data_IF_878140688669
#
_entry.id   IF_878140688669
#
_cell.length_a   1.000
_cell.length_b   1.000
_cell.length_c   1.000
_cell.angle_alpha   90.00
_cell.angle_beta   90.00
_cell.angle_gamma   90.00
#
_symmetry.space_group_name_H-M   'P 1'
#
loop_
_entity.id
_entity.type
_entity.pdbx_description
1 polymer ?
#
# COMPACT_ATOMS: atom_id res chain seq x y z
N UNK A 1 -9.50 2.32 4.64
CA UNK A 1 -9.16 2.25 3.68
C UNK A 1 -8.17 0.73 3.71
N UNK A 2 -7.30 0.17 5.09
CA UNK A 2 -6.71 -1.24 5.30
C UNK A 2 -7.59 -2.34 4.60
N UNK A 3 -8.79 -2.46 5.22
CA UNK A 3 -9.56 -3.41 4.57
C UNK A 3 -9.83 -3.98 3.01
N UNK A 4 -9.70 -2.76 2.57
CA UNK A 4 -9.38 -2.59 0.82
C UNK A 4 -7.98 -3.21 0.35
N UNK A 5 -7.12 -2.77 1.14
CA UNK A 5 -6.01 -3.16 0.93
C UNK A 5 -5.26 -4.84 0.69
N UNK A 6 -6.37 -5.38 2.11
CA UNK A 6 -6.25 -7.10 2.43
C UNK A 6 -7.09 -7.50 1.64
N UNK A 7 -7.94 -7.34 0.99
CA UNK A 7 -8.89 -7.74 -0.27
C UNK A 7 -7.85 -7.67 -1.94
N UNK A 8 -6.95 -6.50 -2.15
CA UNK A 8 -6.40 -6.42 -3.07
C UNK A 8 -5.02 -6.95 -2.81
N UNK A 9 -4.43 -7.65 -1.59
CA UNK A 9 -3.34 -8.73 -1.34
C UNK A 9 -4.05 -9.65 -0.81
N UNK A 10 -5.05 -10.01 -1.09
CA UNK A 10 -5.48 -11.65 -0.98
C UNK A 10 -5.45 -12.14 -2.32
N UNK A 11 -6.44 -11.21 -3.48
CA UNK A 11 -6.35 -11.30 -4.84
C UNK A 11 -4.85 -11.01 -5.63
N UNK A 12 -3.72 -10.37 -5.70
CA UNK A 12 -3.11 -9.78 -6.56
C UNK A 12 -1.63 -10.01 -5.84
N UNK A 13 -1.75 -10.27 -4.65
CA UNK A 13 0.10 -9.88 -3.98
C UNK A 13 0.73 -11.01 -4.88
N UNK A 14 0.86 -11.89 -5.26
CA UNK A 14 1.23 -12.88 -5.61
C UNK A 14 1.45 -12.93 -7.50
N UNK A 15 0.49 -12.05 -8.03
CA UNK A 15 -0.02 -11.71 -9.62
C UNK A 15 1.49 -10.75 -9.46
N UNK A 16 1.29 -9.91 -8.56
CA UNK A 16 2.34 -8.48 -8.62
C UNK A 16 4.06 -8.70 -8.18
N UNK A 17 4.39 -10.25 -7.40
CA UNK A 17 5.23 -10.44 -7.41
C UNK A 17 5.20 -11.29 -8.44
N UNK A 18 5.36 -12.20 -9.54
CA UNK A 18 5.54 -12.58 -10.50
C UNK A 18 5.54 -11.21 -11.61
N UNK A 19 4.73 -10.39 -11.53
CA UNK A 19 5.31 -9.05 -12.37
C UNK A 19 6.34 -8.86 -11.88
N UNK A 20 6.92 -8.12 -10.74
CA UNK A 20 8.13 -7.70 -10.32
C UNK A 20 9.33 -8.62 -10.85
N UNK A 21 9.17 -10.09 -10.57
CA UNK A 21 10.30 -10.94 -10.69
C UNK A 21 10.33 -10.84 -12.56
N UNK A 22 9.59 -10.61 -13.66
CA UNK A 22 9.55 -11.25 -14.79
C UNK A 22 10.06 -9.53 -14.55
N UNK A 23 10.43 -8.53 -14.56
CA UNK A 23 10.30 -7.20 -15.07
C UNK A 23 11.92 -6.81 -15.57
N UNK A 24 12.61 -7.81 -14.98
CA UNK A 24 14.04 -7.60 -14.91
C UNK A 24 14.04 -8.18 -16.48
N UNK A 25 13.35 -9.49 -17.15
CA UNK A 25 13.81 -10.12 -18.42
C UNK A 25 12.69 -9.57 -19.86
N UNK A 26 12.31 -8.70 -19.59
CA UNK A 26 11.35 -8.25 -20.38
C UNK A 26 10.89 -6.82 -20.30
N UNK A 27 11.15 -6.12 -21.47
CA UNK A 27 10.78 -4.80 -21.08
C UNK A 27 9.31 -4.45 -20.94
N UNK A 28 8.54 -5.24 -21.61
CA UNK A 28 7.14 -4.66 -21.94
C UNK A 28 6.75 -5.42 -20.31
N UNK A 29 7.20 -6.17 -19.40
CA UNK A 29 6.72 -6.65 -18.40
C UNK A 29 7.14 -5.55 -17.59
N UNK A 30 8.63 -5.34 -17.82
CA UNK A 30 8.62 -3.65 -16.96
C UNK A 30 8.17 -2.39 -17.11
N UNK A 31 7.17 -2.26 -18.06
CA UNK A 31 6.30 -1.03 -18.21
C UNK A 31 5.35 -1.34 -17.43
N UNK A 32 4.57 -2.49 -17.75
CA UNK A 32 3.70 -3.02 -16.86
C UNK A 32 3.72 -2.96 -15.36
N UNK A 33 5.21 -3.29 -14.75
CA UNK A 33 5.67 -3.47 -13.65
C UNK A 33 5.43 -1.88 -12.95
N UNK A 34 6.18 -0.79 -14.05
CA UNK A 34 5.97 0.63 -13.29
C UNK A 34 4.70 1.39 -13.76
N UNK A 35 3.84 0.99 -14.70
CA UNK A 35 2.63 1.31 -14.53
C UNK A 35 1.78 1.04 -13.51
N UNK A 36 1.80 -0.33 -12.88
CA UNK A 36 1.14 -0.73 -11.32
C UNK A 36 2.28 0.11 -10.22
N UNK A 37 3.11 0.70 -10.43
CA UNK A 37 3.34 1.37 -9.41
C UNK A 37 2.98 2.93 -9.53
N UNK A 38 3.28 2.98 -10.61
CA UNK A 38 2.41 4.40 -11.30
C UNK A 38 1.03 4.79 -10.61
N UNK A 39 0.33 4.05 -10.44
CA UNK A 39 -0.95 3.39 -10.17
C UNK A 39 -1.08 3.38 -8.94
N UNK A 40 -0.32 2.92 -8.54
CA UNK A 40 -0.23 2.66 -6.36
C UNK A 40 -0.42 3.78 -6.12
N UNK A 41 0.82 4.47 -6.76
CA UNK A 41 1.01 5.84 -6.03
C UNK A 41 0.03 6.59 -6.59
N UNK A 42 -0.49 6.69 -7.72
CA UNK A 42 -2.09 7.55 -8.06
C UNK A 42 -3.02 7.64 -6.29
N UNK A 43 -3.09 6.31 -6.66
CA UNK A 43 -3.93 6.04 -5.59
C UNK A 43 -4.09 6.28 -4.04
N UNK A 44 -2.97 6.05 -3.56
CA UNK A 44 -2.68 6.81 -2.21
C UNK A 44 -2.55 8.23 -2.27
N UNK A 45 -2.26 9.10 -3.43
CA UNK A 45 -2.06 10.53 -3.39
C UNK A 45 -3.72 10.97 -3.50
N UNK A 46 -4.45 10.13 -4.09
CA UNK A 46 -6.10 10.53 -4.06
C UNK A 46 -6.58 10.59 -2.71
N UNK A 47 -5.92 9.39 -2.01
CA UNK A 47 -6.52 9.04 -0.77
C UNK A 47 -6.25 10.30 0.36
N UNK A 48 -4.82 10.29 0.27
CA UNK A 48 -4.13 12.01 1.04
C UNK A 48 -5.02 13.14 0.45
N UNK A 49 -5.11 13.38 -0.83
CA UNK A 49 -5.81 14.75 -0.76
C UNK A 49 -7.32 14.93 -0.11
N UNK A 50 -8.20 13.17 -0.29
CA UNK A 50 -9.56 13.13 0.21
C UNK A 50 -8.96 13.83 1.85
N UNK A 51 -8.25 13.23 2.65
CA UNK A 51 -7.75 13.04 4.17
C UNK A 51 -7.46 14.22 4.27
N UNK A 52 -7.09 15.33 3.62
CA UNK A 52 -6.73 16.79 3.89
C UNK A 52 -8.43 17.53 3.80
N UNK A 53 -9.03 17.26 2.87
CA UNK A 53 -10.15 18.17 2.58
C UNK A 53 -11.16 17.99 3.86
N UNK A 54 -10.90 16.49 4.09
CA UNK A 54 -11.88 16.06 5.96
C UNK A 54 -11.27 16.96 6.35
N UNK A 55 -9.53 17.13 6.92
CA UNK A 55 -9.21 17.29 8.03
C UNK A 55 -8.11 17.11 8.18
N UNK A 56 -6.44 17.76 8.76
CA UNK A 56 -5.55 16.74 9.09
C UNK A 56 -4.87 16.99 10.59
N UNK A 57 -4.85 16.08 11.75
CA UNK A 57 -4.60 16.80 12.60
C UNK A 57 -3.52 17.32 12.51
N UNK A 58 -2.97 17.70 14.24
CA UNK A 58 -1.43 18.12 14.72
C UNK A 58 -0.66 17.35 14.62
N UNK A 59 0.24 17.23 13.79
CA UNK A 59 1.20 16.52 13.74
C UNK A 59 1.65 15.80 12.05
N UNK A 60 1.01 16.18 11.54
CA UNK A 60 0.52 15.75 10.07
C UNK A 60 2.22 16.07 9.40
N UNK A 61 2.75 15.13 8.59
CA UNK A 61 3.72 15.16 8.11
C UNK A 61 3.98 15.98 7.03
N UNK A 62 3.26 16.27 6.29
CA UNK A 62 2.97 17.12 4.97
C UNK A 62 2.36 16.36 3.83
N UNK A 63 2.05 16.75 2.83
CA UNK A 63 0.83 15.85 2.08
C UNK A 63 2.29 14.68 1.07
N UNK A 64 3.49 15.46 1.09
CA UNK A 64 4.49 14.34 0.42
C UNK A 64 4.72 12.64 0.70
N UNK A 65 5.36 13.41 2.06
CA UNK A 65 5.59 11.89 3.44
C UNK A 65 4.39 11.20 3.56
N UNK A 66 3.19 11.94 3.37
CA UNK A 66 1.86 11.51 3.74
C UNK A 66 1.71 10.04 2.31
N UNK A 67 1.31 10.77 1.48
CA UNK A 67 1.53 10.24 -0.07
C UNK A 67 2.58 8.46 -0.17
N UNK A 68 3.86 9.36 0.41
CA UNK A 68 4.78 7.87 0.52
C UNK A 68 4.87 7.06 1.34
N UNK A 69 4.18 7.22 2.69
CA UNK A 69 3.43 6.31 3.47
C UNK A 69 2.56 5.57 3.42
N UNK A 70 1.28 6.09 2.54
CA UNK A 70 0.45 5.28 2.23
C UNK A 70 0.83 4.12 1.15
N UNK A 71 1.49 4.62 0.39
CA UNK A 71 2.07 3.94 -0.84
C UNK A 71 3.11 2.69 -0.49
N UNK A 72 3.97 2.96 0.84
CA UNK A 72 4.42 2.39 0.95
C UNK A 72 3.15 0.90 1.86
N UNK A 73 2.20 1.64 2.57
CA UNK A 73 1.62 0.55 3.30
C UNK A 73 0.71 -0.21 2.38
N UNK A 74 0.42 0.04 1.55
CA UNK A 74 -0.89 -0.45 0.76
C UNK A 74 0.40 -0.98 -0.33
N UNK A 75 1.03 -1.59 -0.11
CA UNK A 75 1.57 -2.41 -0.97
C UNK A 75 1.53 -4.06 -0.48
N UNK A 76 1.43 -5.05 -1.55
CA UNK A 76 0.40 -6.44 -1.91
C UNK A 76 1.68 -7.18 -1.50
N UNK A 77 3.03 -7.02 -1.56
CA UNK A 77 3.65 -8.02 -0.85
C UNK A 77 3.70 -7.83 0.80
N UNK A 78 3.05 -6.82 1.36
CA UNK A 78 3.15 -6.94 3.10
C UNK A 78 2.30 -7.98 2.98
N UNK A 79 0.93 -7.67 2.21
CA UNK A 79 -0.31 -9.08 2.93
C UNK A 79 0.59 -10.29 2.44
N UNK A 80 1.32 -10.77 1.41
CA UNK A 80 2.17 -11.92 0.89
C UNK A 80 3.18 -12.52 2.01
N UNK A 81 3.71 -11.45 2.86
CA UNK A 81 5.23 -11.73 3.90
C UNK A 81 4.03 -12.10 4.86
N UNK A 82 3.66 -11.32 5.87
CA UNK A 82 2.79 -11.44 6.81
C UNK A 82 1.41 -12.42 7.02
N UNK A 83 0.77 -12.19 5.91
CA UNK A 83 -0.39 -13.57 5.86
C UNK A 83 -0.01 -14.73 5.54
N UNK A 84 0.65 -14.80 3.78
CA UNK A 84 1.22 -16.41 3.76
C UNK A 84 2.16 -16.52 4.52
N UNK A 85 3.60 -15.78 4.73
CA UNK A 85 4.80 -16.17 4.68
C UNK A 85 5.11 -16.20 6.69
N UNK A 86 4.39 -15.64 7.13
CA UNK A 86 4.24 -15.13 8.61
C UNK A 86 3.25 -16.28 9.28
N UNK A 87 2.26 -16.32 7.84
CA UNK A 87 0.65 -16.97 8.38
C UNK A 87 -0.49 -16.50 9.63
N UNK A 88 0.21 -15.13 9.31
CA UNK A 88 -1.25 -14.02 10.25
C UNK A 88 -2.64 -14.14 9.80
N UNK A 89 -3.19 -14.47 10.78
CA UNK A 89 -4.76 -14.06 10.05
C UNK A 89 -5.04 -12.87 9.20
N UNK A 90 -5.98 -12.80 8.13
CA UNK A 90 -6.21 -11.98 7.72
C UNK A 90 -6.87 -10.37 8.60
N UNK A 91 -7.69 -10.71 9.50
CA UNK A 91 -7.73 -9.88 10.60
C UNK A 91 -6.67 -8.86 11.07
N UNK A 92 -5.58 -9.79 11.58
CA UNK A 92 -4.39 -9.29 12.57
C UNK A 92 -3.45 -8.32 11.64
N UNK A 93 -3.61 -9.11 10.24
CA UNK A 93 -2.78 -7.80 9.02
C UNK A 93 -3.32 -6.64 8.73
N UNK A 94 -4.99 -6.77 9.34
CA UNK A 94 -5.99 -5.64 8.51
C UNK A 94 -5.91 -4.84 9.60
N UNK A 95 -6.01 -5.19 10.97
CA UNK A 95 -5.73 -4.26 12.35
C UNK A 95 -4.50 -3.89 12.13
N UNK A 96 -3.56 -4.47 12.14
CA UNK A 96 -2.32 -4.17 12.25
C UNK A 96 -1.75 -3.03 10.96
N UNK A 97 -2.44 -3.21 9.97
CA UNK A 97 -2.31 -2.20 8.79
C UNK A 97 -2.77 -0.85 8.84
N UNK A 98 -3.94 -1.06 9.32
CA UNK A 98 -4.76 -0.25 9.82
C UNK A 98 -4.03 0.60 11.28
N UNK A 99 -3.51 0.23 11.94
CA UNK A 99 -2.74 1.02 13.12
C UNK A 99 -1.55 1.42 12.28
N UNK A 100 -1.00 0.92 11.67
CA UNK A 100 0.49 1.47 11.09
C UNK A 100 0.32 2.91 10.09
N UNK A 101 -1.22 2.39 9.36
CA UNK A 101 -1.60 3.84 8.32
C UNK A 101 -1.79 4.94 9.38
N UNK A 102 -2.37 4.91 10.62
CA UNK A 102 -2.90 5.68 11.13
C UNK A 102 -1.73 6.30 12.18
N UNK A 103 -0.60 5.81 12.79
CA UNK A 103 0.93 5.94 13.54
C UNK A 103 1.33 7.38 12.25
N UNK A 104 1.43 6.77 10.63
CA UNK A 104 2.23 7.59 10.19
C UNK A 104 1.17 8.67 9.49
N UNK A 105 -0.05 8.73 9.56
CA UNK A 105 -0.49 10.26 9.17
C UNK A 105 -1.41 10.80 9.96
N UNK A 106 -1.34 10.23 11.65
CA UNK A 106 -2.29 10.95 12.61
C UNK A 106 -1.60 11.57 13.87
N UNK A 107 -0.54 10.38 13.82
CA UNK A 107 -0.45 10.97 15.03
C UNK A 107 1.50 12.35 15.10
N UNK A 108 1.43 13.16 15.72
CA UNK A 108 2.27 13.91 16.19
C UNK A 108 3.97 13.11 16.25
#
# INVERSE_FOLDING_TARGET
YAPVCTLIGQRAARLFEVVRRAADASPEVAELWDRSQRNRRAGSRMVVDQLEVVGVPAGWPGHAKAVDALWFFNDPSHYDALVRQCGWPEREFTEWLAQRMSDALLRP
#
